data_IF_100574401712
#
_entry.id   IF_100574401712
#
_cell.length_a   1.000
_cell.length_b   1.000
_cell.length_c   1.000
_cell.angle_alpha   90.00
_cell.angle_beta   90.00
_cell.angle_gamma   90.00
#
_symmetry.space_group_name_H-M   'P 1'
#
loop_
_entity.id
_entity.type
_entity.pdbx_description
1 polymer ?
#
# COMPACT_ATOMS: atom_id res chain seq x y z
N UNK A 1 -0.19 64.84 -40.99
CA UNK A 1 0.60 65.15 -39.95
C UNK A 1 0.43 63.98 -38.89
N UNK A 2 1.44 63.11 -38.80
CA UNK A 2 1.56 61.55 -38.07
C UNK A 2 0.41 60.72 -38.42
N UNK A 3 0.78 59.31 -38.17
CA UNK A 3 1.83 58.26 -37.62
C UNK A 3 2.56 56.98 -37.96
N UNK A 4 3.60 56.56 -38.74
CA UNK A 4 3.90 55.39 -38.71
C UNK A 4 3.07 54.51 -39.06
N UNK A 5 3.82 53.54 -40.15
CA UNK A 5 3.70 52.20 -40.36
C UNK A 5 5.06 51.98 -40.74
N UNK A 6 5.03 50.81 -40.31
CA UNK A 6 6.60 49.35 -40.34
C UNK A 6 7.11 49.60 -38.86
N UNK A 7 7.82 48.46 -39.01
CA UNK A 7 7.83 46.99 -38.88
C UNK A 7 7.98 45.78 -37.96
N UNK A 8 7.18 44.80 -38.17
CA UNK A 8 7.11 43.37 -37.84
C UNK A 8 9.05 43.28 -37.09
N UNK A 9 8.72 42.89 -35.94
CA UNK A 9 9.74 42.49 -35.37
C UNK A 9 9.90 40.95 -34.70
N UNK A 10 9.75 40.27 -35.47
CA UNK A 10 10.13 38.63 -34.78
C UNK A 10 11.40 38.76 -34.10
N UNK A 11 11.15 37.83 -33.11
CA UNK A 11 11.94 37.52 -32.33
C UNK A 11 12.11 36.11 -31.73
N UNK A 12 12.91 35.30 -32.19
CA UNK A 12 12.82 33.90 -32.11
C UNK A 12 13.66 33.61 -30.81
N UNK A 13 13.02 33.54 -29.69
CA UNK A 13 13.65 32.96 -28.59
C UNK A 13 14.01 31.47 -28.46
N UNK A 14 15.13 31.14 -28.98
CA UNK A 14 15.50 29.33 -29.00
C UNK A 14 15.64 29.03 -27.34
N UNK A 15 14.85 28.10 -27.43
CA UNK A 15 14.63 27.28 -26.04
C UNK A 15 15.45 26.61 -25.45
N UNK A 16 15.54 26.87 -24.27
CA UNK A 16 17.22 26.25 -23.72
C UNK A 16 16.87 24.34 -23.27
N UNK A 17 17.93 24.11 -23.78
CA UNK A 17 17.54 22.20 -23.81
C UNK A 17 18.00 22.02 -22.87
N UNK A 18 17.51 21.73 -21.60
CA UNK A 18 17.91 21.04 -20.20
C UNK A 18 18.18 19.86 -20.50
N UNK A 19 19.36 18.92 -21.13
CA UNK A 19 19.66 17.47 -20.75
C UNK A 19 20.41 17.60 -19.61
N UNK A 20 19.94 17.72 -18.35
CA UNK A 20 20.44 17.54 -16.79
C UNK A 20 19.36 16.56 -16.06
N UNK A 21 19.91 15.22 -15.83
CA UNK A 21 19.76 14.76 -14.53
C UNK A 21 18.31 14.30 -14.35
N UNK A 22 17.66 12.83 -14.95
CA UNK A 22 17.15 12.38 -14.48
C UNK A 22 18.36 11.93 -12.86
N UNK A 23 17.50 12.34 -11.62
CA UNK A 23 17.77 12.04 -10.65
C UNK A 23 16.51 11.04 -10.28
N UNK A 24 16.65 9.65 -10.23
CA UNK A 24 15.79 8.65 -9.94
C UNK A 24 15.19 9.03 -8.97
N UNK A 25 13.79 9.90 -9.15
CA UNK A 25 12.43 9.78 -7.81
C UNK A 25 12.25 8.83 -7.80
N UNK A 26 13.09 8.24 -6.81
CA UNK A 26 12.50 7.11 -5.89
C UNK A 26 11.26 7.26 -6.04
N UNK A 27 10.41 6.87 -6.91
CA UNK A 27 8.73 6.52 -7.41
C UNK A 27 8.58 5.14 -6.11
N UNK A 28 8.06 5.24 -4.78
CA UNK A 28 8.29 4.06 -4.13
C UNK A 28 6.70 3.59 -4.75
N UNK A 29 7.09 2.74 -5.07
CA UNK A 29 5.69 1.96 -5.27
C UNK A 29 5.32 1.34 -3.90
N UNK A 30 4.13 1.91 -3.72
CA UNK A 30 3.62 1.15 -2.48
C UNK A 30 3.57 -0.13 -2.22
N UNK A 31 3.59 -0.97 -3.41
CA UNK A 31 3.78 -2.51 -3.09
C UNK A 31 5.03 -2.39 -2.37
N UNK A 32 6.76 -2.31 -3.23
CA UNK A 32 8.09 -2.00 -2.81
C UNK A 32 7.93 -1.84 -1.39
N UNK A 33 7.52 -1.15 -0.51
CA UNK A 33 7.79 -0.72 0.34
C UNK A 33 6.87 -1.81 1.63
N UNK A 34 5.74 -1.97 1.14
CA UNK A 34 4.90 -3.28 1.67
C UNK A 34 5.74 -4.54 1.62
N UNK A 35 6.22 -5.10 0.65
CA UNK A 35 7.26 -6.35 0.76
C UNK A 35 8.90 -6.09 1.45
N UNK A 36 8.97 -4.66 1.10
CA UNK A 36 10.56 -5.08 2.18
C UNK A 36 9.96 -4.96 3.53
N UNK A 37 9.29 -4.79 4.42
CA UNK A 37 8.36 -5.09 5.49
C UNK A 37 8.14 -6.44 5.63
N UNK A 38 7.48 -7.01 5.00
CA UNK A 38 7.12 -8.27 4.80
C UNK A 38 8.39 -9.14 4.85
N UNK A 39 9.14 -9.26 3.78
CA UNK A 39 10.63 -9.32 3.97
C UNK A 39 10.99 -9.81 5.10
N UNK A 40 11.51 -8.53 6.14
CA UNK A 40 12.02 -8.20 6.97
C UNK A 40 11.05 -9.10 8.34
N UNK A 41 9.83 -8.88 8.76
CA UNK A 41 9.00 -9.51 9.20
C UNK A 41 9.37 -11.52 8.85
N UNK A 42 9.30 -11.86 7.79
CA UNK A 42 9.62 -13.58 7.44
C UNK A 42 11.03 -13.50 8.04
N UNK A 43 12.20 -12.48 7.87
CA UNK A 43 13.45 -12.60 8.42
C UNK A 43 14.04 -12.75 10.36
N UNK A 44 13.04 -11.86 10.75
CA UNK A 44 13.04 -12.18 12.31
C UNK A 44 11.90 -13.74 12.24
N UNK A 45 11.26 -14.33 11.95
CA UNK A 45 10.36 -14.86 12.11
C UNK A 45 11.38 -16.68 11.99
N UNK A 46 12.27 -16.45 10.64
CA UNK A 46 13.03 -17.16 10.73
C UNK A 46 14.30 -17.14 12.18
N UNK A 47 14.55 -16.05 12.24
CA UNK A 47 16.03 -16.30 13.14
C UNK A 47 14.97 -16.42 14.66
N UNK A 48 13.87 -16.44 15.07
CA UNK A 48 13.00 -17.24 16.03
C UNK A 48 12.74 -18.14 15.86
N UNK A 49 12.58 -18.72 14.97
CA UNK A 49 12.14 -20.23 14.99
C UNK A 49 13.78 -21.01 14.59
N UNK A 50 14.20 -20.42 14.48
CA UNK A 50 15.45 -21.07 13.89
C UNK A 50 15.32 -22.24 12.85
N UNK A 51 15.10 -21.16 11.61
CA UNK A 51 14.46 -22.50 10.66
C UNK A 51 15.24 -22.27 9.43
N UNK A 52 15.05 -22.52 8.48
CA UNK A 52 15.79 -22.35 7.46
C UNK A 52 15.44 -21.63 6.11
N UNK A 53 14.10 -21.36 6.18
CA UNK A 53 13.59 -19.98 5.50
C UNK A 53 12.00 -19.70 5.69
N UNK A 54 11.58 -18.73 5.55
CA UNK A 54 10.01 -18.17 5.95
C UNK A 54 9.51 -17.88 4.56
N UNK A 55 8.34 -18.01 4.57
CA UNK A 55 7.09 -16.74 3.50
C UNK A 55 6.09 -16.52 4.36
N UNK A 56 5.91 -15.35 3.78
CA UNK A 56 4.17 -14.84 4.08
C UNK A 56 3.54 -14.72 2.55
N UNK A 57 2.14 -15.52 2.64
CA UNK A 57 1.14 -15.27 1.67
C UNK A 57 0.01 -14.85 1.67
N UNK A 58 -0.53 -14.54 1.29
CA UNK A 58 -2.25 -13.29 1.46
C UNK A 58 -3.13 -14.49 0.36
N UNK A 59 -4.28 -15.08 0.48
CA UNK A 59 -5.02 -15.72 -0.27
C UNK A 59 -5.37 -14.43 -1.40
N UNK A 60 -5.73 -15.11 -2.27
CA UNK A 60 -6.13 -14.55 -3.84
C UNK A 60 -7.05 -15.38 -4.39
N UNK A 61 -8.56 -15.23 -4.39
CA UNK A 61 -9.38 -16.17 -4.74
C UNK A 61 -8.85 -17.82 -4.36
N UNK A 62 -8.52 -18.15 -5.38
CA UNK A 62 -8.06 -19.95 -5.25
C UNK A 62 -6.56 -19.97 -5.55
N UNK A 63 -5.62 -18.71 -5.22
CA UNK A 63 -4.35 -18.91 -5.68
C UNK A 63 -3.77 -18.12 -4.11
N UNK A 64 -2.29 -18.23 -4.23
CA UNK A 64 -1.82 -17.50 -2.78
C UNK A 64 -0.94 -16.76 -3.73
N UNK A 65 -0.62 -15.38 -2.74
CA UNK A 65 -0.03 -14.50 -3.17
C UNK A 65 1.14 -14.18 -2.15
N UNK A 66 2.59 -14.58 -2.69
CA UNK A 66 3.87 -14.58 -2.16
C UNK A 66 3.57 -12.57 -1.53
N UNK A 67 3.76 -12.49 -0.47
CA UNK A 67 4.22 -10.56 0.13
C UNK A 67 5.16 -10.49 0.71
N UNK A 68 6.30 -11.75 1.16
CA UNK A 68 7.14 -11.41 2.03
C UNK A 68 8.05 -13.03 2.22
N UNK A 69 9.32 -12.86 1.69
CA UNK A 69 10.24 -13.89 2.31
C UNK A 69 11.51 -14.19 2.80
N UNK A 70 12.07 -15.01 3.30
CA UNK A 70 13.26 -15.19 3.47
C UNK A 70 13.79 -16.25 3.28
N UNK A 71 15.27 -16.34 2.62
CA UNK A 71 16.38 -17.48 2.49
C UNK A 71 15.61 -18.47 1.25
N UNK A 72 14.66 -17.96 0.43
CA UNK A 72 13.54 -18.99 -0.48
C UNK A 72 14.82 -19.63 -1.52
N UNK A 73 14.42 -20.54 -1.73
CA UNK A 73 15.74 -21.69 -2.36
C UNK A 73 14.97 -21.46 -3.76
N UNK A 74 15.98 -21.70 -4.95
CA UNK A 74 15.60 -21.16 -6.09
C UNK A 74 14.61 -22.79 -6.62
N UNK A 75 13.51 -22.49 -6.85
CA UNK A 75 11.98 -23.40 -7.38
C UNK A 75 10.78 -22.54 -6.44
N UNK A 76 10.79 -21.99 -5.68
CA UNK A 76 9.93 -21.51 -5.31
C UNK A 76 8.74 -19.72 -6.06
N UNK A 77 9.76 -19.61 -7.05
CA UNK A 77 9.14 -18.40 -7.89
C UNK A 77 7.95 -18.77 -8.97
N UNK A 78 7.61 -20.56 -9.02
CA UNK A 78 7.02 -21.10 -9.77
C UNK A 78 5.31 -21.38 -8.77
N UNK A 79 5.57 -21.04 -7.68
CA UNK A 79 4.67 -21.80 -6.77
C UNK A 79 3.43 -20.71 -6.37
N UNK A 80 3.40 -19.57 -7.23
CA UNK A 80 2.61 -18.69 -6.81
C UNK A 80 1.25 -18.85 -7.92
N UNK A 81 1.33 -20.11 -8.93
CA UNK A 81 -0.12 -20.49 -9.37
C UNK A 81 -0.31 -21.73 -9.31
N UNK A 82 0.09 -22.68 -7.90
CA UNK A 82 -0.13 -23.22 -7.17
C UNK A 82 -2.04 -23.45 -6.82
N UNK A 83 -2.77 -24.12 -7.06
CA UNK A 83 -4.05 -24.16 -6.19
C UNK A 83 -4.00 -24.21 -4.76
N UNK A 84 -4.81 -23.55 -3.87
CA UNK A 84 -4.34 -22.96 -2.84
C UNK A 84 -4.71 -24.96 -2.06
N UNK A 85 -5.58 -25.35 -2.87
CA UNK A 85 -6.10 -26.77 -1.91
C UNK A 85 -4.72 -28.03 -2.24
N UNK A 86 -3.93 -27.89 -2.80
CA UNK A 86 -2.97 -28.92 -3.00
C UNK A 86 -1.85 -28.41 -1.81
N UNK A 87 -1.65 -27.56 -1.08
CA UNK A 87 -0.58 -26.93 -0.73
C UNK A 87 -1.24 -27.03 1.04
N UNK A 88 0.27 -27.19 1.57
CA UNK A 88 0.62 -26.96 3.16
C UNK A 88 -0.24 -25.43 4.20
N UNK A 89 -0.29 -24.81 3.15
CA UNK A 89 -0.28 -23.54 3.70
C UNK A 89 -2.38 -23.37 3.46
N UNK A 90 -2.85 -24.07 2.25
CA UNK A 90 -3.91 -24.19 1.88
C UNK A 90 -4.57 -25.04 3.29
N UNK A 91 -3.82 -25.87 3.91
CA UNK A 91 -4.55 -26.88 4.75
C UNK A 91 -4.19 -25.71 5.74
N UNK A 92 -4.11 -24.90 6.58
CA UNK A 92 -4.24 -23.88 7.41
C UNK A 92 -5.09 -22.71 7.15
N UNK A 93 -5.08 -22.22 5.74
CA UNK A 93 -6.17 -21.92 5.66
C UNK A 93 -7.55 -21.92 5.80
N UNK A 94 -7.61 -23.45 5.42
CA UNK A 94 -9.45 -24.58 5.49
C UNK A 94 -9.57 -24.66 6.69
N UNK A 95 -8.67 -25.29 7.68
CA UNK A 95 -8.94 -25.66 8.97
C UNK A 95 -8.38 -24.41 10.14
N UNK A 96 -8.05 -23.48 9.46
CA UNK A 96 -7.88 -22.05 10.46
C UNK A 96 -7.40 -22.34 11.79
N UNK A 97 -6.62 -23.79 11.99
CA UNK A 97 -5.30 -23.75 12.94
C UNK A 97 -3.91 -23.84 12.52
N UNK A 98 -3.10 -23.48 13.25
CA UNK A 98 -1.63 -23.46 12.81
C UNK A 98 -1.61 -25.03 12.68
N UNK A 99 -0.29 -25.14 11.57
CA UNK A 99 0.11 -26.64 10.57
C UNK A 99 1.71 -26.94 11.32
N UNK A 100 1.74 -28.04 12.13
CA UNK A 100 3.21 -28.48 12.61
C UNK A 100 3.72 -29.43 11.66
N UNK A 101 4.31 -30.04 11.04
CA UNK A 101 5.00 -30.72 10.36
C UNK A 101 6.29 -31.32 10.56
N UNK A 102 7.17 -32.18 11.04
CA UNK A 102 7.96 -32.78 11.73
C UNK A 102 8.71 -33.38 11.03
N UNK A 103 8.45 -34.03 10.04
CA UNK A 103 8.72 -34.92 8.65
C UNK A 103 7.40 -34.75 6.99
N UNK A 104 7.43 -33.72 6.42
CA UNK A 104 6.25 -34.01 5.46
C UNK A 104 6.62 -35.18 5.03
N UNK A 105 7.79 -35.79 4.29
CA UNK A 105 7.76 -37.31 3.79
C UNK A 105 7.04 -38.19 4.58
N UNK A 106 6.88 -38.73 5.86
CA UNK A 106 6.12 -39.22 6.73
C UNK A 106 4.34 -38.99 7.08
N UNK A 107 4.13 -37.78 7.38
CA UNK A 107 2.76 -36.92 7.63
C UNK A 107 1.90 -37.26 6.40
N UNK A 108 0.84 -38.42 7.01
CA UNK A 108 -0.16 -38.58 5.87
C UNK A 108 -1.02 -37.59 5.68
N UNK A 109 -0.69 -36.23 6.48
CA UNK A 109 -1.94 -35.01 5.83
C UNK A 109 -1.30 -34.27 4.64
N UNK A 110 -0.21 -34.79 4.47
CA UNK A 110 0.64 -34.04 3.05
C UNK A 110 0.05 -34.91 2.10
N UNK A 111 -0.27 -34.54 1.00
CA UNK A 111 -0.82 -35.48 -0.22
C UNK A 111 0.76 -35.59 -1.16
N UNK A 112 0.32 -37.05 -1.54
CA UNK A 112 2.24 -37.46 -2.61
C UNK A 112 2.17 -36.47 -3.24
N UNK A 113 1.22 -35.42 -4.00
CA UNK A 113 1.79 -34.51 -5.12
C UNK A 113 2.05 -33.03 -4.46
N UNK A 114 1.88 -32.74 -3.04
CA UNK A 114 1.71 -31.58 -2.64
C UNK A 114 3.56 -31.38 -2.87
N UNK A 115 3.34 -29.90 -3.62
CA UNK A 115 4.39 -29.40 -3.77
C UNK A 115 5.85 -28.85 -2.92
N UNK A 116 5.26 -29.25 -1.81
CA UNK A 116 6.94 -29.37 -0.79
C UNK A 116 7.33 -30.37 -1.07
N UNK A 117 7.07 -31.40 -1.24
CA UNK A 117 7.71 -32.63 -1.35
C UNK A 117 8.94 -32.28 -2.92
N UNK A 118 8.39 -31.71 -3.72
CA UNK A 118 9.24 -31.83 -5.42
C UNK A 118 9.79 -29.94 -4.99
N UNK A 119 9.84 -29.67 -4.24
CA UNK A 119 10.74 -28.49 -3.76
C UNK A 119 12.08 -29.04 -2.48
N UNK A 120 11.77 -30.32 -2.26
CA UNK A 120 12.60 -30.59 -1.06
C UNK A 120 11.82 -30.07 0.73
N UNK A 121 11.02 -29.83 0.77
CA UNK A 121 10.74 -29.48 1.93
C UNK A 121 10.37 -30.50 2.70
N UNK A 122 11.43 -30.72 3.83
CA UNK A 122 11.22 -31.98 5.11
C UNK A 122 10.29 -31.01 6.09
N UNK A 123 10.80 -30.25 6.55
CA UNK A 123 9.12 -29.80 7.67
C UNK A 123 9.08 -28.76 7.64
N UNK A 124 8.23 -28.18 8.52
CA UNK A 124 7.08 -27.07 7.87
C UNK A 124 6.32 -26.67 9.31
N UNK A 125 6.18 -25.46 9.67
CA UNK A 125 5.18 -24.95 10.35
C UNK A 125 4.95 -23.20 10.05
N UNK A 126 3.45 -23.40 10.23
CA UNK A 126 2.37 -22.66 9.23
C UNK A 126 1.20 -21.97 10.05
N UNK A 127 1.23 -20.72 10.45
CA UNK A 127 0.51 -20.17 11.56
C UNK A 127 -0.88 -18.93 10.50
N UNK A 128 -1.94 -18.56 11.14
CA UNK A 128 -3.08 -18.20 10.14
C UNK A 128 -2.45 -17.13 10.43
N UNK A 129 -2.66 -15.77 9.17
CA UNK A 129 -2.57 -14.57 9.41
C UNK A 129 -4.34 -14.18 8.88
N UNK A 130 -4.78 -13.19 10.22
CA UNK A 130 -5.84 -12.24 9.73
C UNK A 130 -6.21 -11.89 9.36
N UNK A 131 -7.06 -10.64 9.14
CA UNK A 131 -7.61 -9.73 8.96
C UNK A 131 -7.74 -9.17 10.19
N UNK A 132 -8.69 -7.22 10.42
CA UNK A 132 -9.19 -7.00 11.36
C UNK A 132 -10.62 -7.69 11.81
N UNK A 133 -11.16 -8.07 10.97
CA UNK A 133 -12.82 -9.12 11.20
C UNK A 133 -12.22 -10.06 11.87
N UNK A 134 -11.06 -10.82 11.63
CA UNK A 134 -10.42 -12.11 12.40
C UNK A 134 -10.98 -13.12 11.03
N UNK A 135 -11.02 -12.79 9.91
CA UNK A 135 -10.89 -13.12 8.79
C UNK A 135 -9.78 -14.10 8.96
N UNK A 136 -9.39 -15.36 8.14
CA UNK A 136 -7.89 -16.03 7.52
C UNK A 136 -7.57 -15.55 6.09
N UNK A 137 -6.98 -14.91 6.22
CA UNK A 137 -6.61 -14.09 4.86
C UNK A 137 -5.27 -14.26 4.25
N UNK A 138 -4.38 -15.34 4.74
CA UNK A 138 -3.08 -15.85 4.90
C UNK A 138 -2.24 -16.93 5.53
N UNK A 139 -1.50 -16.78 5.31
CA UNK A 139 -0.38 -18.20 5.99
C UNK A 139 1.00 -17.16 6.15
N UNK A 140 1.37 -16.96 7.16
CA UNK A 140 2.93 -16.80 7.92
C UNK A 140 3.48 -18.15 8.42
N UNK A 141 4.81 -18.70 7.75
CA UNK A 141 5.11 -19.96 7.51
C UNK A 141 6.80 -20.17 7.71
N UNK A 142 6.97 -21.05 8.25
CA UNK A 142 9.03 -21.37 8.15
C UNK A 142 8.55 -23.26 7.77
N UNK A 143 10.31 -23.29 7.28
CA UNK A 143 10.06 -24.62 6.74
C UNK A 143 11.77 -24.99 6.87
N UNK A 144 12.30 -25.87 7.11
CA UNK A 144 13.42 -27.04 6.89
C UNK A 144 13.41 -27.54 5.81
N UNK A 145 14.70 -28.16 4.89
CA UNK A 145 14.91 -28.98 4.20
C UNK A 145 15.80 -30.18 4.67
N UNK A 146 15.54 -30.52 5.96
CA UNK A 146 15.70 -31.45 7.06
C UNK A 146 14.39 -31.53 8.22
N UNK A 147 14.39 -33.26 7.92
CA UNK A 147 13.03 -33.30 9.13
C UNK A 147 13.39 -32.13 10.65
N UNK A 148 12.64 -31.73 11.43
CA UNK A 148 13.29 -31.75 12.63
C UNK A 148 11.71 -31.57 13.36
N UNK A 149 11.99 -31.71 14.91
CA UNK A 149 11.10 -31.46 16.12
C UNK A 149 11.04 -30.14 16.71
N UNK A 150 9.63 -29.41 16.52
CA UNK A 150 9.53 -27.98 16.67
C UNK A 150 9.62 -27.95 18.35
N UNK A 151 10.40 -27.13 18.70
CA UNK A 151 10.22 -26.70 19.78
C UNK A 151 8.86 -25.43 20.31
N UNK A 152 8.53 -25.75 21.53
CA UNK A 152 7.79 -24.43 21.94
C UNK A 152 8.04 -23.20 21.67
N UNK A 153 9.04 -22.73 22.45
CA UNK A 153 9.60 -21.69 22.06
C UNK A 153 9.74 -21.05 20.26
N UNK A 154 10.39 -22.37 19.45
CA UNK A 154 10.35 -21.94 18.27
C UNK A 154 9.18 -21.81 17.40
N UNK A 155 8.08 -22.17 17.82
CA UNK A 155 6.56 -22.57 17.45
C UNK A 155 5.78 -20.79 17.59
N UNK A 156 6.01 -20.48 19.03
CA UNK A 156 5.80 -19.09 20.09
C UNK A 156 6.32 -18.11 18.66
N UNK A 157 7.76 -18.68 18.09
CA UNK A 157 8.13 -17.27 17.19
C UNK A 157 7.54 -17.54 15.89
N UNK A 158 6.82 -18.04 15.24
CA UNK A 158 6.08 -18.36 14.01
C UNK A 158 4.98 -17.86 14.36
N UNK A 159 4.47 -17.83 15.53
CA UNK A 159 2.93 -17.49 15.97
C UNK A 159 3.07 -15.68 16.31
N UNK A 160 4.35 -15.25 16.50
CA UNK A 160 4.51 -13.91 16.93
C UNK A 160 4.69 -13.42 15.34
N UNK A 161 5.49 -14.19 14.77
CA UNK A 161 5.68 -13.74 13.04
C UNK A 161 4.08 -13.75 12.25
N UNK A 162 2.86 -14.44 12.38
CA UNK A 162 1.92 -14.42 12.15
C UNK A 162 1.10 -13.69 12.76
N UNK A 163 1.40 -12.91 14.37
CA UNK A 163 0.54 -11.99 14.59
C UNK A 163 0.99 -10.42 14.28
N UNK A 164 2.25 -10.63 14.04
CA UNK A 164 2.75 -9.14 13.40
C UNK A 164 2.85 -9.11 12.16
N UNK A 165 2.32 -10.21 11.14
CA UNK A 165 1.56 -10.03 9.76
C UNK A 165 0.18 -9.49 9.65
N UNK A 166 -0.46 -10.05 10.41
CA UNK A 166 -1.51 -9.73 10.95
C UNK A 166 -2.48 -8.10 11.16
N UNK A 167 -1.51 -7.58 12.32
CA UNK A 167 -1.35 -5.76 12.36
C UNK A 167 -0.98 -5.68 11.27
N UNK A 168 0.40 -5.92 10.43
CA UNK A 168 0.55 -5.32 8.90
C UNK A 168 -0.30 -5.59 7.84
N UNK A 169 -1.13 -6.39 8.03
CA UNK A 169 -2.01 -6.80 7.05
C UNK A 169 -3.76 -5.35 7.65
N UNK A 170 -3.68 -5.57 8.64
CA UNK A 170 -4.67 -4.66 9.19
C UNK A 170 -4.46 -2.87 9.10
N UNK A 171 -2.61 -2.78 8.98
CA UNK A 171 -2.25 -1.47 8.70
C UNK A 171 -2.72 -1.20 7.19
N UNK A 172 -2.22 -2.13 6.24
CA UNK A 172 -2.49 -1.92 4.83
C UNK A 172 -3.88 -1.41 4.87
N UNK A 173 -4.82 -2.23 5.21
CA UNK A 173 -6.28 -2.40 4.66
C UNK A 173 -7.14 -0.81 5.31
N UNK A 174 -6.31 -0.82 6.42
CA UNK A 174 -6.60 0.82 7.10
C UNK A 174 -6.32 2.20 5.96
N UNK A 175 -5.17 1.95 5.02
CA UNK A 175 -4.85 2.81 4.28
C UNK A 175 -5.41 2.70 3.32
N UNK A 176 -5.72 1.52 2.70
CA UNK A 176 -6.24 1.42 1.26
C UNK A 176 -7.31 1.87 1.44
N UNK A 177 -8.45 2.18 2.71
CA UNK A 177 -10.08 2.40 3.04
C UNK A 177 -9.57 3.92 2.97
N UNK A 178 -9.12 4.56 3.63
CA UNK A 178 -8.72 5.85 3.68
C UNK A 178 -9.07 6.47 2.53
N UNK A 179 -7.36 5.75 1.66
CA UNK A 179 -7.21 6.23 0.03
C UNK A 179 -8.76 5.81 -0.83
N UNK A 180 -9.24 4.75 -0.68
CA UNK A 180 -10.51 4.80 -1.30
C UNK A 180 -11.51 5.72 -1.09
N UNK A 181 -11.81 6.23 0.07
CA UNK A 181 -12.70 7.18 0.68
C UNK A 181 -12.38 8.73 0.34
N UNK A 182 -11.30 9.26 0.58
CA UNK A 182 -10.77 10.08 -0.13
C UNK A 182 -11.41 10.45 -1.78
N UNK A 183 -10.71 9.50 -2.61
CA UNK A 183 -11.02 9.11 -4.20
C UNK A 183 -12.17 9.34 -4.22
N UNK A 184 -13.02 8.70 -3.67
CA UNK A 184 -14.25 8.78 -3.60
C UNK A 184 -15.00 10.19 -3.67
N UNK A 185 -14.52 10.25 -2.58
CA UNK A 185 -15.35 12.59 -2.08
C UNK A 185 -14.94 12.71 -3.23
N UNK A 186 -13.33 12.91 -3.57
CA UNK A 186 -12.68 13.80 -4.75
C UNK A 186 -13.54 13.33 -5.69
N UNK A 187 -13.96 12.41 -6.60
CA UNK A 187 -14.47 11.99 -7.81
C UNK A 187 -16.07 13.01 -7.40
N UNK A 188 -16.50 12.41 -6.67
CA UNK A 188 -17.69 12.96 -6.28
C UNK A 188 -18.05 14.62 -6.34
N UNK A 189 -16.72 15.27 -5.63
CA UNK A 189 -16.93 16.61 -5.36
C UNK A 189 -16.56 17.65 -7.11
N UNK A 190 -15.82 16.63 -7.99
CA UNK A 190 -15.14 16.80 -8.69
C UNK A 190 -16.31 16.55 -10.06
N UNK A 191 -17.32 16.08 -9.97
CA UNK A 191 -18.79 15.74 -10.70
C UNK A 191 -19.54 17.00 -10.66
N UNK A 192 -19.12 17.73 -9.44
CA UNK A 192 -20.54 18.45 -9.17
C UNK A 192 -20.29 20.13 -10.27
N UNK A 193 -20.91 20.42 -10.74
CA UNK A 193 -20.97 22.03 -11.04
C UNK A 193 -20.82 23.32 -10.63
N UNK A 194 -21.67 22.20 -9.10
CA UNK A 194 -21.30 23.79 -7.82
C UNK A 194 -19.90 23.80 -7.69
N UNK A 195 -19.35 25.38 -7.59
CA UNK A 195 -17.64 25.01 -6.74
C UNK A 195 -17.87 24.70 -5.45
N UNK A 196 -17.19 24.04 -5.00
CA UNK A 196 -17.10 23.65 -3.45
C UNK A 196 -15.20 24.08 -3.27
N UNK A 197 -15.24 24.53 -2.03
CA UNK A 197 -14.08 24.18 -1.80
C UNK A 197 -14.27 24.30 0.46
N UNK A 198 -12.93 23.64 1.09
CA UNK A 198 -12.87 23.35 2.46
C UNK A 198 -11.78 23.89 3.03
N UNK A 199 -11.74 24.16 4.05
CA UNK A 199 -10.57 24.55 4.61
C UNK A 199 -10.16 23.85 6.06
N UNK A 200 -9.36 23.87 6.65
CA UNK A 200 -8.63 23.11 7.63
C UNK A 200 -9.28 23.95 8.95
N UNK A 201 -8.95 23.60 10.18
CA UNK A 201 -8.98 24.33 11.39
C UNK A 201 -7.85 25.98 10.82
N UNK A 202 -6.87 25.64 10.39
CA UNK A 202 -5.92 26.65 10.46
C UNK A 202 -5.85 27.46 9.05
N UNK A 203 -7.17 27.23 8.59
CA UNK A 203 -7.81 28.16 6.87
C UNK A 203 -6.97 27.51 6.35
N UNK A 204 -5.70 26.95 5.95
CA UNK A 204 -5.49 26.34 4.85
C UNK A 204 -7.00 25.24 3.92
N UNK A 205 -6.60 25.71 2.69
CA UNK A 205 -7.64 25.16 1.50
C UNK A 205 -7.27 23.02 1.92
N UNK A 206 -8.27 22.45 2.75
CA UNK A 206 -8.11 21.48 2.23
C UNK A 206 -8.56 20.41 1.13
N UNK A 207 -9.55 21.22 0.43
CA UNK A 207 -10.11 20.69 -0.78
C UNK A 207 -10.53 22.19 -1.50
N UNK A 208 -10.34 22.31 -2.99
CA UNK A 208 -11.30 22.80 -3.91
C UNK A 208 -11.40 21.36 -5.31
N UNK A 209 -13.08 21.88 -5.43
CA UNK A 209 -13.36 21.05 -6.77
C UNK A 209 -13.35 21.44 -8.02
N UNK A 210 -12.84 20.56 -9.02
CA UNK A 210 -12.91 21.12 -10.41
C UNK A 210 -13.97 22.45 -10.86
N UNK A 211 -14.79 22.30 -10.65
CA UNK A 211 -15.63 23.62 -11.11
C UNK A 211 -15.41 24.93 -10.27
N UNK A 212 -14.98 25.03 -9.26
CA UNK A 212 -14.34 26.03 -8.57
C UNK A 212 -12.92 26.43 -9.07
N UNK A 213 -12.00 25.31 -9.51
CA UNK A 213 -11.14 25.45 -10.00
C UNK A 213 -11.37 26.30 -11.29
N UNK A 214 -12.00 25.63 -12.48
CA UNK A 214 -12.38 26.14 -13.43
C UNK A 214 -13.07 27.79 -13.68
N UNK A 215 -13.92 27.68 -12.73
CA UNK A 215 -14.38 29.44 -12.36
C UNK A 215 -13.31 30.12 -12.10
N UNK A 216 -12.52 29.89 -11.11
CA UNK A 216 -11.50 31.43 -10.94
C UNK A 216 -10.56 31.25 -11.46
N UNK A 217 -10.05 30.05 -12.51
CA UNK A 217 -9.05 30.02 -13.18
C UNK A 217 -7.70 29.70 -12.47
N UNK A 218 -8.03 28.71 -10.83
CA UNK A 218 -7.10 28.59 -10.09
C UNK A 218 -6.26 27.83 -10.66
N UNK A 219 -4.70 27.49 -10.68
CA UNK A 219 -3.72 26.25 -11.28
C UNK A 219 -4.04 24.90 -9.83
N UNK A 220 -3.60 24.04 -10.47
CA UNK A 220 -3.77 22.63 -9.54
C UNK A 220 -3.46 22.37 -8.06
N UNK A 221 -2.59 23.49 -8.33
CA UNK A 221 -1.50 23.42 -6.29
C UNK A 221 -1.56 24.52 -6.09
N UNK A 222 -3.14 25.00 -5.31
CA UNK A 222 -3.18 26.48 -4.62
C UNK A 222 -3.50 25.99 -2.91
N UNK A 223 -2.32 25.41 -2.37
CA UNK A 223 -2.75 25.06 -0.90
C UNK A 223 -2.31 26.42 0.23
N UNK A 224 -1.68 27.31 -0.50
CA UNK A 224 -1.51 28.55 0.47
C UNK A 224 -2.40 29.36 1.34
N UNK A 225 -2.74 29.97 2.42
CA UNK A 225 -3.97 30.86 2.85
C UNK A 225 -3.73 32.05 2.18
N UNK A 226 -3.13 32.59 2.40
CA UNK A 226 -2.85 34.69 1.83
C UNK A 226 -3.20 34.20 0.41
N UNK A 227 -3.11 33.29 -0.52
CA UNK A 227 -3.06 33.37 -1.90
C UNK A 227 -4.34 33.09 -2.23
N UNK A 228 -4.99 32.42 -1.80
CA UNK A 228 -6.77 31.96 -2.24
C UNK A 228 -7.71 32.66 -1.71
N UNK A 229 -7.31 33.53 -0.34
CA UNK A 229 -8.32 34.39 -0.34
C UNK A 229 -8.75 35.70 -0.99
N UNK A 230 -7.73 35.97 -2.05
CA UNK A 230 -7.89 37.03 -3.01
C UNK A 230 -8.74 36.51 -4.16
N UNK A 231 -8.79 35.43 -4.39
CA UNK A 231 -9.08 34.58 -5.63
C UNK A 231 -10.53 34.11 -5.48
N UNK A 232 -11.14 33.73 -4.51
CA UNK A 232 -12.47 33.22 -3.60
C UNK A 232 -13.01 34.47 -3.54
N UNK A 233 -14.15 34.70 -4.40
CA UNK A 233 -15.19 36.13 -4.14
C UNK A 233 -16.11 35.91 -2.66
N UNK A 234 -15.14 35.46 -1.65
CA UNK A 234 -16.36 35.52 -0.54
C UNK A 234 -17.09 36.60 -0.06
N UNK A 235 -18.27 36.50 0.25
CA UNK A 235 -18.72 37.90 0.64
C UNK A 235 -18.98 37.35 2.11
N UNK A 236 -19.34 38.90 2.80
CA UNK A 236 -20.48 38.54 4.00
C UNK A 236 -22.08 38.75 3.72
N UNK A 237 -22.95 38.31 4.24
CA UNK A 237 -24.12 38.20 3.88
C UNK A 237 -24.50 39.41 3.31
N UNK A 238 -23.93 40.43 3.75
CA UNK A 238 -23.89 41.96 3.34
C UNK A 238 -23.57 42.02 2.47
N UNK A 239 -22.74 41.14 1.38
CA UNK A 239 -22.50 42.18 0.08
C UNK A 239 -20.87 42.39 0.73
N UNK A 240 -19.89 41.98 1.56
CA UNK A 240 -18.60 42.80 1.72
C UNK A 240 -17.83 41.64 1.30
N UNK A 241 -16.53 41.95 0.71
CA UNK A 241 -15.52 40.82 0.36
C UNK A 241 -14.78 41.12 1.44
N UNK A 242 -14.47 39.64 1.86
CA UNK A 242 -13.86 38.82 3.03
C UNK A 242 -12.15 39.48 2.03
N UNK A 243 -11.20 39.50 2.74
CA UNK A 243 -10.21 39.76 2.59
C UNK A 243 -9.28 38.90 4.05
N UNK A 244 -8.06 38.59 3.60
CA UNK A 244 -7.20 37.54 4.13
C UNK A 244 -7.21 37.65 5.54
N UNK A 245 -6.72 38.85 6.65
CA UNK A 245 -6.93 38.68 7.88
C UNK A 245 -8.23 39.00 8.57
N UNK A 246 -9.74 38.39 7.70
CA UNK A 246 -10.79 38.07 8.60
C UNK A 246 -11.77 36.83 8.27
N UNK A 247 -10.93 35.96 7.43
CA UNK A 247 -11.88 35.01 6.96
C UNK A 247 -12.48 34.04 8.41
N UNK A 248 -13.25 33.21 8.39
CA UNK A 248 -13.81 33.01 9.80
C UNK A 248 -12.61 31.42 9.94
N UNK A 249 -12.60 31.14 9.09
CA UNK A 249 -11.12 30.12 8.31
C UNK A 249 -10.00 29.81 8.64
N UNK A 250 -9.19 31.55 9.59
CA UNK A 250 -7.96 31.77 9.66
C UNK A 250 -7.91 32.86 11.04
N UNK A 251 -9.04 32.86 11.63
CA UNK A 251 -8.86 33.07 12.82
C UNK A 251 -8.49 32.28 13.89
N UNK A 252 -7.48 32.31 14.68
CA UNK A 252 -6.98 31.45 15.63
C UNK A 252 -8.10 31.91 16.69
#
# INVERSE_FOLDING_TARGET
MGSRAEPDRGVLISGPTPAEADAPVMEMTHGGLSRVAADRLAALTVCGARAASAVIHLAEGRHMRLIGGYNLAAGFEPMQQVPTSSTLAGLVLRTGFPLVIDDVEADDRVPADAPARAVGIRSYAGFPVRDPAGAIVGVCAVMDYRTRHWQPDELTAVDNGAQACTAFVAEQRAREAEHRQRRYLDTMLDSLDTGVAACAADGCLALVNRSLRERLGMPSEVTDLDKWANWLPITTPDGTRWTAPRCPCGER
#
